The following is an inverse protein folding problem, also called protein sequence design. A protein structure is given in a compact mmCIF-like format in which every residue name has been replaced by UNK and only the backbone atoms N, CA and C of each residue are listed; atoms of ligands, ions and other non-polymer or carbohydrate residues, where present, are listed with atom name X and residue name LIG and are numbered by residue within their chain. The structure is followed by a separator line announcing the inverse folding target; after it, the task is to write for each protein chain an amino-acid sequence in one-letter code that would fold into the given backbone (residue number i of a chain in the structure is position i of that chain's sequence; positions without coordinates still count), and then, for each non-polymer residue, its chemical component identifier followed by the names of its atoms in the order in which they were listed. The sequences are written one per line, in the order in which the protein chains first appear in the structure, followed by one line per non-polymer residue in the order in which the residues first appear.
data_IF_571109803289
#
_entry.id   IF_571109803289
#
_cell.length_a   1.000
_cell.length_b   1.000
_cell.length_c   1.000
_cell.angle_alpha   90.00
_cell.angle_beta   90.00
_cell.angle_gamma   90.00
#
_symmetry.space_group_name_H-M   'P 1'
#
loop_
_entity.id
_entity.type
_entity.pdbx_description
1 polymer ?
#
# COMPACT_ATOMS: atom_id res chain seq x y z
N UNK A 1 -28.36 -12.27 -17.71
CA UNK A 1 -28.05 -11.76 -16.43
C UNK A 1 -27.53 -10.48 -16.38
N UNK A 2 -28.17 -9.95 -15.20
CA UNK A 2 -27.14 -8.52 -14.99
C UNK A 2 -26.76 -8.40 -14.37
N UNK A 3 -25.30 -7.82 -14.21
CA UNK A 3 -24.07 -7.46 -13.49
C UNK A 3 -24.97 -7.15 -12.44
N UNK A 4 -23.69 -7.85 -10.88
CA UNK A 4 -24.09 -7.29 -10.24
C UNK A 4 -23.18 -5.99 -9.68
N UNK A 5 -23.22 -4.70 -9.08
CA UNK A 5 -22.98 -3.60 -8.72
C UNK A 5 -22.52 -4.08 -7.03
N UNK A 6 -21.35 -3.79 -6.73
CA UNK A 6 -20.93 -4.27 -5.31
C UNK A 6 -20.62 -2.90 -4.63
N UNK A 7 -21.05 -1.84 -3.92
CA UNK A 7 -20.71 -0.73 -3.27
C UNK A 7 -19.72 -0.91 -2.17
N UNK A 8 -18.11 0.07 -1.84
CA UNK A 8 -17.31 -0.18 -1.48
C UNK A 8 -18.03 -0.77 0.08
N UNK A 9 -18.68 0.06 0.68
CA UNK A 9 -19.28 -0.91 1.96
C UNK A 9 -19.22 -2.55 1.62
N UNK A 10 -20.50 -3.20 1.07
CA UNK A 10 -20.57 -3.99 0.86
C UNK A 10 -18.93 -5.44 0.29
N UNK A 11 -18.20 -3.97 -0.24
CA UNK A 11 -16.53 -4.93 -0.20
C UNK A 11 -16.07 -4.69 1.10
N UNK A 12 -16.05 -4.02 1.94
CA UNK A 12 -15.53 -3.70 3.25
C UNK A 12 -15.91 -5.01 3.80
N UNK A 13 -17.09 -5.04 4.26
CA UNK A 13 -17.94 -6.24 4.77
C UNK A 13 -17.51 -7.61 4.28
N UNK A 14 -17.69 -7.59 3.20
CA UNK A 14 -17.01 -9.40 2.36
C UNK A 14 -15.96 -9.32 2.96
N UNK A 15 -14.98 -8.39 3.08
CA UNK A 15 -13.32 -8.68 3.52
C UNK A 15 -13.11 -8.89 4.97
N UNK A 16 -14.23 -8.64 5.61
CA UNK A 16 -13.55 -9.11 7.32
C UNK A 16 -13.72 -10.62 7.70
N UNK A 17 -12.30 -10.92 8.05
CA UNK A 17 -12.32 -11.98 8.71
C UNK A 17 -11.40 -12.35 7.51
N UNK A 18 -11.35 -12.42 6.10
CA UNK A 18 -10.57 -13.26 5.21
C UNK A 18 -9.11 -12.71 5.12
N UNK A 19 -8.51 -14.05 5.09
CA UNK A 19 -7.09 -13.81 4.68
C UNK A 19 -6.58 -13.35 3.33
N UNK A 20 -5.74 -12.30 3.47
CA UNK A 20 -5.51 -11.69 1.83
C UNK A 20 -4.16 -11.89 1.91
N UNK A 21 -3.29 -12.22 2.84
CA UNK A 21 -1.92 -12.64 2.36
C UNK A 21 -2.22 -13.92 1.47
N UNK A 22 -2.09 -14.83 2.06
CA UNK A 22 -2.08 -15.92 1.41
C UNK A 22 -2.44 -15.84 -0.04
N UNK A 23 -3.49 -15.31 -0.96
CA UNK A 23 -4.09 -15.09 -1.79
C UNK A 23 -3.45 -14.17 -2.99
N UNK A 24 -2.93 -13.10 -2.24
CA UNK A 24 -1.94 -11.65 -2.74
C UNK A 24 -0.35 -12.52 -3.26
N UNK A 25 -0.03 -12.91 -1.95
CA UNK A 25 1.43 -14.13 -2.25
C UNK A 25 1.43 -14.75 -3.02
N UNK A 26 0.38 -15.46 -3.28
CA UNK A 26 -0.37 -16.46 -4.55
C UNK A 26 -0.15 -16.19 -5.80
N UNK A 27 -0.99 -14.50 -6.12
CA UNK A 27 -0.95 -13.90 -7.41
C UNK A 27 0.97 -13.17 -7.19
N UNK A 28 2.04 -13.03 -6.88
CA UNK A 28 2.66 -12.40 -6.82
C UNK A 28 3.95 -14.16 -7.53
N UNK A 29 3.42 -15.02 -6.62
CA UNK A 29 4.30 -16.30 -6.65
C UNK A 29 4.06 -16.66 -8.53
N UNK A 30 2.88 -16.76 -8.67
CA UNK A 30 1.98 -17.27 -10.58
C UNK A 30 2.65 -15.75 -11.06
N UNK A 31 2.66 -14.56 -11.06
CA UNK A 31 3.41 -13.91 -11.94
C UNK A 31 4.72 -14.28 -11.95
N UNK A 32 5.86 -14.16 -11.03
CA UNK A 32 7.24 -14.77 -11.20
C UNK A 32 7.02 -15.88 -12.24
N UNK A 33 6.20 -17.02 -11.74
CA UNK A 33 6.71 -18.63 -12.84
C UNK A 33 6.08 -18.22 -13.99
N UNK A 34 5.72 -16.69 -14.67
CA UNK A 34 4.98 -16.92 -16.11
C UNK A 34 3.51 -17.38 -15.97
N UNK A 35 2.80 -17.82 -15.52
CA UNK A 35 1.83 -18.16 -14.94
C UNK A 35 0.24 -17.10 -15.11
N UNK A 36 0.65 -16.04 -14.87
CA UNK A 36 -0.15 -14.66 -15.17
C UNK A 36 0.44 -13.95 -16.43
N UNK A 37 -1.07 -13.36 -17.05
CA UNK A 37 -0.75 -12.51 -18.36
C UNK A 37 -1.18 -11.28 -17.76
N UNK A 38 -0.03 -10.01 -17.50
CA UNK A 38 -0.45 -8.91 -17.31
C UNK A 38 0.19 -7.84 -18.39
N UNK A 39 -0.91 -7.38 -18.99
CA UNK A 39 -0.14 -6.68 -20.31
C UNK A 39 0.37 -4.79 -19.46
N UNK A 40 0.60 -3.80 -20.39
CA UNK A 40 1.24 -2.98 -20.04
C UNK A 40 0.28 -2.00 -19.65
N UNK A 41 0.74 -1.31 -18.69
CA UNK A 41 -0.57 -0.50 -17.80
C UNK A 41 -0.80 0.44 -18.92
N UNK A 42 -2.25 0.61 -19.28
CA UNK A 42 -2.84 1.79 -19.78
C UNK A 42 -2.78 3.00 -19.05
N UNK A 43 -2.19 4.22 -19.62
CA UNK A 43 -2.36 5.24 -18.87
C UNK A 43 -2.47 6.73 -19.32
N UNK A 44 -3.39 7.47 -18.64
CA UNK A 44 -3.76 8.66 -19.15
C UNK A 44 -3.19 9.72 -17.98
N UNK A 45 -2.82 10.97 -18.73
CA UNK A 45 -2.29 11.99 -17.53
C UNK A 45 -2.91 12.94 -18.17
N UNK A 46 -3.38 14.00 -16.80
CA UNK A 46 -4.21 15.11 -16.75
C UNK A 46 -3.56 16.43 -16.73
N UNK A 47 -3.45 17.41 -17.60
CA UNK A 47 -2.19 18.71 -17.00
C UNK A 47 -3.49 19.89 -16.27
N UNK A 48 -4.49 20.12 -16.50
CA UNK A 48 -5.41 20.78 -16.00
C UNK A 48 -6.77 20.30 -15.30
N UNK A 49 -6.72 19.89 -14.61
CA UNK A 49 -6.52 20.09 -13.59
C UNK A 49 -5.40 18.74 -13.24
N UNK A 50 -4.01 19.09 -12.47
CA UNK A 50 -3.27 17.56 -12.50
C UNK A 50 -3.56 16.15 -12.07
N UNK A 51 -3.58 15.33 -12.97
CA UNK A 51 -4.09 14.13 -12.41
C UNK A 51 -3.87 12.74 -13.38
N UNK A 52 -4.27 11.32 -12.94
CA UNK A 52 -3.17 10.77 -13.72
C UNK A 52 -4.86 9.66 -13.88
N UNK A 53 -4.88 8.79 -14.36
CA UNK A 53 -5.54 7.33 -14.60
C UNK A 53 -4.89 6.45 -15.47
N UNK A 54 -4.66 5.09 -14.61
CA UNK A 54 -4.58 3.85 -14.52
C UNK A 54 -5.44 2.84 -14.94
N UNK A 55 -5.04 2.19 -15.81
CA UNK A 55 -6.11 1.06 -16.49
C UNK A 55 -5.21 -0.18 -16.54
N UNK A 56 -5.25 -0.57 -15.62
CA UNK A 56 -4.38 -2.20 -15.48
C UNK A 56 -5.17 -3.74 -15.24
N UNK A 57 -5.08 -4.53 -16.22
CA UNK A 57 -5.88 -5.69 -15.90
C UNK A 57 -5.08 -6.88 -16.41
N UNK A 58 -5.59 -8.42 -15.79
CA UNK A 58 -5.46 -9.46 -16.28
C UNK A 58 -5.59 -10.55 -15.87
N UNK A 59 -5.08 -11.49 -16.41
CA UNK A 59 -5.69 -12.97 -15.19
C UNK A 59 -4.47 -14.21 -14.87
N UNK A 60 -4.83 -14.49 -14.14
CA UNK A 60 -3.71 -16.06 -14.11
C UNK A 60 -4.39 -17.30 -14.72
N UNK A 61 -2.85 -17.85 -15.15
CA UNK A 61 -3.61 -18.76 -16.18
C UNK A 61 -4.49 -20.29 -15.74
N UNK A 62 -5.68 -20.84 -15.87
CA UNK A 62 -6.18 -21.45 -15.00
C UNK A 62 -7.67 -21.11 -14.51
N UNK A 63 -7.69 -19.82 -13.75
CA UNK A 63 -8.27 -19.38 -13.01
C UNK A 63 -9.61 -18.79 -13.71
N UNK A 64 -10.95 -18.87 -12.90
CA UNK A 64 -12.12 -18.60 -13.72
C UNK A 64 -12.41 -17.03 -14.21
N UNK A 65 -11.81 -16.14 -13.98
CA UNK A 65 -11.87 -14.38 -13.92
C UNK A 65 -10.86 -14.05 -14.26
N UNK A 66 -10.65 -13.05 -15.11
CA UNK A 66 -10.19 -11.95 -15.68
C UNK A 66 -10.78 -10.77 -15.10
N UNK A 67 -10.03 -9.35 -14.77
CA UNK A 67 -10.12 -8.10 -13.75
C UNK A 67 -9.64 -7.13 -14.57
N UNK A 68 -10.53 -6.04 -14.92
CA UNK A 68 -9.48 -4.51 -15.26
C UNK A 68 -10.46 -3.99 -14.19
N UNK A 69 -9.03 -3.20 -13.39
CA UNK A 69 -8.85 -2.15 -12.30
C UNK A 69 -8.28 -0.99 -13.49
N UNK A 70 -9.25 0.33 -13.09
CA UNK A 70 -9.17 1.51 -13.17
C UNK A 70 -9.20 2.25 -12.04
N UNK A 71 -8.10 3.32 -12.00
CA UNK A 71 -7.81 3.54 -10.84
C UNK A 71 -7.45 5.21 -11.24
N UNK A 72 -7.95 6.11 -10.69
CA UNK A 72 -7.21 7.36 -10.88
C UNK A 72 -7.06 8.55 -9.45
N UNK A 73 -6.31 9.45 -9.71
CA UNK A 73 -5.53 10.51 -8.84
C UNK A 73 -5.92 11.55 -9.56
N UNK A 74 -6.61 12.12 -8.68
CA UNK A 74 -6.48 14.16 -9.07
C UNK A 74 -6.16 14.58 -7.48
N UNK A 75 -4.61 15.22 -7.81
CA UNK A 75 -4.14 15.70 -6.25
C UNK A 75 -4.92 16.98 -6.09
N UNK A 76 -5.57 17.82 -6.69
CA UNK A 76 -6.55 18.65 -6.00
C UNK A 76 -7.91 18.59 -6.25
N UNK A 77 -8.09 17.35 -5.83
CA UNK A 77 -9.86 16.64 -5.80
C UNK A 77 -10.52 17.38 -3.83
N UNK A 78 -8.93 17.55 -3.34
CA UNK A 78 -9.35 18.38 -2.26
C UNK A 78 -10.34 19.58 -2.05
N UNK A 79 -9.70 20.12 -3.15
CA UNK A 79 -10.34 21.48 -3.04
C UNK A 79 -12.02 22.03 -3.52
N UNK A 80 -12.45 20.32 -4.16
CA UNK A 80 -14.14 19.73 -4.23
C UNK A 80 -14.41 19.27 -2.64
N UNK A 81 -13.87 19.10 -2.26
CA UNK A 81 -14.41 18.09 -0.83
C UNK A 81 -13.85 16.60 -1.57
N UNK A 82 -13.57 16.51 -2.33
CA UNK A 82 -13.44 15.11 -2.74
C UNK A 82 -12.32 14.18 -2.59
N UNK A 83 -12.32 12.70 -2.22
CA UNK A 83 -11.24 11.80 -2.40
C UNK A 83 -9.55 12.23 -3.57
N UNK A 84 -8.70 12.20 -3.09
CA UNK A 84 -7.59 12.26 -4.40
C UNK A 84 -7.58 11.50 -5.17
N UNK A 85 -8.02 10.21 -4.64
CA UNK A 85 -7.99 8.92 -5.23
C UNK A 85 -9.04 8.32 -5.22
N UNK A 86 -9.59 7.39 -6.51
CA UNK A 86 -11.11 6.50 -6.89
C UNK A 86 -10.38 5.66 -7.93
N UNK A 87 -11.31 4.38 -8.03
CA UNK A 87 -11.05 3.61 -8.73
C UNK A 87 -12.44 2.70 -8.58
N UNK A 88 -12.27 1.63 -9.64
CA UNK A 88 -13.74 0.73 -9.94
C UNK A 88 -12.55 -0.70 -10.35
N UNK A 89 -13.43 -1.78 -10.26
CA UNK A 89 -13.04 -2.87 -10.52
C UNK A 89 -13.94 -3.91 -11.16
N UNK A 90 -13.63 -4.22 -12.81
CA UNK A 90 -15.00 -5.12 -13.20
C UNK A 90 -14.22 -6.25 -13.36
N UNK A 91 -15.01 -7.64 -13.08
CA UNK A 91 -14.68 -8.72 -13.02
C UNK A 91 -15.55 -9.65 -13.84
N UNK A 92 -14.70 -10.46 -15.26
CA UNK A 92 -15.44 -11.04 -16.64
C UNK A 92 -15.01 -12.48 -16.01
N UNK A 93 -15.89 -13.59 -16.45
CA UNK A 93 -15.64 -14.87 -16.74
C UNK A 93 -14.57 -15.04 -17.86
N UNK A 94 -13.56 -15.54 -17.76
CA UNK A 94 -12.19 -16.40 -18.29
C UNK A 94 -12.88 -17.39 -19.25
N UNK A 95 -13.86 -17.65 -19.54
CA UNK A 95 -14.25 -19.00 -20.30
C UNK A 95 -15.04 -18.59 -21.22
N UNK A 96 -16.07 -17.30 -21.15
CA UNK A 96 -17.08 -17.11 -22.05
C UNK A 96 -17.10 -15.55 -21.96
N UNK A 97 -16.26 -15.04 -21.24
CA UNK A 97 -16.07 -13.16 -21.86
C UNK A 97 -17.39 -12.46 -20.87
N UNK A 98 -17.97 -13.04 -20.68
CA UNK A 98 -19.53 -12.67 -19.77
C UNK A 98 -19.15 -11.75 -18.35
N UNK A 99 -19.82 -10.50 -18.51
CA UNK A 99 -19.49 -9.57 -17.33
C UNK A 99 -20.13 -10.05 -15.92
N UNK A 100 -19.39 -10.55 -15.01
CA UNK A 100 -19.95 -11.23 -13.65
C UNK A 100 -19.98 -9.90 -12.68
N UNK A 101 -19.44 -9.41 -12.11
CA UNK A 101 -19.67 -7.91 -11.68
C UNK A 101 -18.97 -6.70 -11.65
N UNK A 102 -18.75 -5.75 -11.35
CA UNK A 102 -18.33 -4.22 -10.78
C UNK A 102 -18.29 -3.77 -9.46
N UNK A 103 -17.08 -4.08 -9.50
CA UNK A 103 -16.87 -3.65 -8.05
C UNK A 103 -16.34 -1.92 -7.60
N UNK A 104 -17.41 -1.41 -6.84
CA UNK A 104 -17.57 0.21 -7.40
C UNK A 104 -16.63 0.16 -5.89
N UNK A 105 -15.50 0.48 -5.61
CA UNK A 105 -14.74 0.04 -4.48
C UNK A 105 -14.14 1.35 -4.28
N UNK A 106 -13.80 2.98 -4.82
CA UNK A 106 -13.22 3.78 -4.57
C UNK A 106 -12.31 3.84 -4.26
N UNK A 107 -11.06 3.08 -5.14
CA UNK A 107 -9.75 2.86 -5.05
C UNK A 107 -9.49 1.68 -3.22
N UNK A 108 -10.59 1.75 -2.44
CA UNK A 108 -10.19 0.49 -1.18
C UNK A 108 -9.23 -0.24 -1.71
N UNK A 109 -9.76 -1.28 -2.61
CA UNK A 109 -9.18 -2.27 -2.61
C UNK A 109 -7.54 -2.04 -3.11
N UNK A 110 -7.73 -0.93 -4.09
CA UNK A 110 -5.77 -0.99 -5.00
C UNK A 110 -5.05 -0.39 -2.91
N UNK A 111 -5.54 0.40 -2.28
CA UNK A 111 -5.06 0.56 -1.12
C UNK A 111 -4.72 -0.82 -0.22
N UNK A 112 -6.08 -1.66 -0.12
CA UNK A 112 -5.22 -2.81 0.79
C UNK A 112 -4.18 -3.69 0.06
N UNK A 113 -4.62 -3.99 -1.53
CA UNK A 113 -3.40 -5.08 -1.97
C UNK A 113 -2.23 -4.29 -1.89
N UNK A 114 -2.02 -2.87 -1.80
CA UNK A 114 -0.76 -2.30 -1.36
C UNK A 114 -0.18 -2.48 -0.40
N UNK A 115 -0.84 -2.68 0.97
CA UNK A 115 -0.47 -2.49 2.18
C UNK A 115 -0.48 -3.75 2.30
N UNK A 116 -1.08 -4.85 1.61
CA UNK A 116 -0.82 -6.86 1.63
C UNK A 116 0.64 -6.53 1.35
N UNK A 117 1.14 -6.19 0.23
CA UNK A 117 2.46 -6.41 -0.91
C UNK A 117 3.84 -5.76 0.39
N UNK A 118 3.26 -5.01 1.28
CA UNK A 118 4.09 -4.48 1.99
C UNK A 118 4.07 -5.18 3.04
N UNK A 119 3.16 -5.97 3.53
CA UNK A 119 3.23 -7.01 4.45
C UNK A 119 3.99 -8.24 4.12
N UNK A 120 3.81 -8.55 3.02
CA UNK A 120 4.68 -9.86 2.32
C UNK A 120 5.77 -9.57 2.21
N UNK A 121 6.29 -8.27 2.03
CA UNK A 121 7.67 -8.06 2.01
C UNK A 121 8.14 -8.12 3.20
N UNK A 122 7.79 -7.45 4.21
CA UNK A 122 8.01 -7.88 5.55
C UNK A 122 7.95 -8.92 6.19
N UNK A 123 7.13 -9.96 5.61
CA UNK A 123 6.89 -10.94 6.14
C UNK A 123 8.21 -12.21 5.76
N UNK A 124 8.78 -11.71 4.58
CA UNK A 124 10.22 -12.48 3.69
C UNK A 124 11.44 -11.64 4.39
N UNK A 125 11.56 -10.00 4.50
CA UNK A 125 12.34 -9.74 4.44
C UNK A 125 13.38 -8.81 5.95
N UNK A 126 12.42 -8.66 6.72
CA UNK A 126 12.40 -8.44 8.25
C UNK A 126 13.16 -8.77 9.00
N UNK A 127 13.76 -8.57 9.60
CA UNK A 127 14.93 -9.18 10.63
C UNK A 127 13.84 -9.66 11.85
N UNK A 128 14.19 -10.91 12.38
CA UNK A 128 13.81 -11.85 12.74
C UNK A 128 13.23 -11.17 14.31
N UNK A 129 13.73 -10.43 15.08
CA UNK A 129 13.20 -9.93 15.83
C UNK A 129 12.83 -7.95 15.56
N UNK A 130 11.78 -7.81 15.20
CA UNK A 130 11.57 -6.85 15.03
C UNK A 130 11.60 -5.70 16.33
N UNK A 131 12.17 -4.21 17.01
CA UNK A 131 11.89 -4.06 17.86
C UNK A 131 11.05 -3.02 17.89
N UNK A 132 10.99 -2.25 17.15
CA UNK A 132 9.76 -1.05 17.36
C UNK A 132 9.66 -1.02 15.33
N UNK A 133 8.25 -0.83 14.95
CA UNK A 133 7.22 -0.52 13.45
C UNK A 133 7.99 1.04 13.84
N UNK A 134 8.64 1.62 12.63
CA UNK A 134 8.91 2.94 12.21
C UNK A 134 7.77 3.74 11.53
N UNK A 135 6.68 4.26 11.13
CA UNK A 135 5.73 4.60 10.70
C UNK A 135 6.32 6.27 9.99
N UNK A 136 6.60 6.56 9.15
CA UNK A 136 6.37 8.07 8.41
C UNK A 136 5.35 8.51 7.16
N UNK A 137 4.46 9.05 7.79
CA UNK A 137 2.89 8.98 7.37
C UNK A 137 1.73 8.98 7.97
N UNK A 138 0.45 9.75 8.14
CA UNK A 138 -0.90 9.32 8.74
C UNK A 138 -1.71 9.41 8.42
N UNK A 139 -1.43 9.11 6.54
CA UNK A 139 -2.71 8.50 5.48
C UNK A 139 -3.07 7.43 5.55
N UNK A 140 -4.16 7.04 4.68
CA UNK A 140 -5.04 5.74 4.20
C UNK A 140 -3.39 4.20 4.18
N UNK A 141 -2.56 4.86 3.43
CA UNK A 141 -1.67 3.78 3.49
C UNK A 141 -0.35 3.42 4.86
N UNK A 142 -0.73 4.40 5.38
CA UNK A 142 -0.05 4.54 7.22
C UNK A 142 -0.99 3.35 7.98
N UNK A 143 -2.00 3.65 7.77
CA UNK A 143 -3.18 2.74 8.43
C UNK A 143 -3.16 1.27 7.85
N UNK A 144 -3.31 0.96 6.81
CA UNK A 144 -3.26 -0.39 5.96
C UNK A 144 -1.90 -1.05 6.81
N UNK A 145 -0.97 -0.21 6.08
CA UNK A 145 0.57 -1.05 6.10
C UNK A 145 0.31 -1.62 7.71
N UNK A 146 0.43 -1.02 8.43
CA UNK A 146 0.52 -1.40 10.45
C UNK A 146 -0.56 -2.12 10.53
N UNK A 147 -1.83 -2.35 9.77
CA UNK A 147 -2.95 -3.33 10.34
C UNK A 147 -2.70 -4.74 9.37
N UNK A 148 -2.07 -4.62 8.14
CA UNK A 148 -1.84 -5.95 8.02
C UNK A 148 -0.16 -6.59 8.07
N UNK A 149 0.54 -5.41 8.87
CA UNK A 149 1.82 -5.90 9.64
C UNK A 149 1.54 -6.50 10.49
N UNK A 150 0.21 -6.55 11.49
CA UNK A 150 -0.23 -7.11 12.49
C UNK A 150 -0.01 -9.34 12.01
N UNK A 151 -0.39 -9.40 11.25
CA UNK A 151 -0.74 -10.53 11.03
C UNK A 151 0.54 -11.10 10.72
N UNK A 152 1.71 -10.78 10.08
CA UNK A 152 2.95 -11.40 9.93
C UNK A 152 3.82 -10.97 10.53
N UNK A 153 4.18 -9.87 11.77
CA UNK A 153 5.23 -9.02 12.42
C UNK A 153 4.61 -9.63 13.98
N UNK A 154 5.04 -10.27 14.85
CA UNK A 154 4.73 -9.82 16.32
C UNK A 154 4.59 -8.79 17.22
N UNK A 155 5.51 -7.68 16.90
CA UNK A 155 6.15 -6.28 17.55
C UNK A 155 4.84 -5.59 17.48
N UNK A 156 4.67 -4.88 18.44
CA UNK A 156 3.21 -4.04 18.53
C UNK A 156 3.76 -2.64 18.91
N UNK A 157 4.75 -2.34 19.35
CA UNK A 157 5.54 -1.42 19.47
C UNK A 157 5.74 -0.13 18.15
N UNK A 158 5.11 0.71 18.83
CA UNK A 158 5.36 1.25 17.54
C UNK A 158 6.11 2.97 17.28
N UNK A 159 6.42 3.76 16.83
CA UNK A 159 7.01 5.36 16.28
C UNK A 159 6.24 5.57 15.15
N UNK A 160 5.55 7.07 15.31
CA UNK A 160 4.94 7.65 13.98
C UNK A 160 5.49 9.07 14.15
N UNK A 161 5.76 9.21 12.84
CA UNK A 161 6.34 10.55 12.39
C UNK A 161 5.47 10.66 11.40
N UNK A 162 5.02 12.69 11.38
CA UNK A 162 3.70 13.03 10.87
C UNK A 162 4.49 14.69 10.99
N UNK A 163 3.23 15.35 10.08
CA UNK A 163 4.08 16.86 9.77
C UNK A 163 2.21 17.92 10.69
N UNK A 164 1.29 16.74 10.75
CA UNK A 164 0.36 17.25 11.70
C UNK A 164 -0.19 16.49 12.61
N UNK A 165 -0.05 17.09 13.74
CA UNK A 165 -0.42 16.73 15.31
C UNK A 165 -2.03 15.91 15.27
N UNK A 166 -2.97 16.99 14.63
CA UNK A 166 -4.02 16.29 15.06
C UNK A 166 -4.39 14.78 14.11
N UNK A 167 -4.02 14.77 12.86
CA UNK A 167 -4.01 13.40 12.57
C UNK A 167 -2.88 12.16 13.58
N UNK A 168 -2.10 12.81 13.46
CA UNK A 168 -0.70 11.96 14.59
C UNK A 168 -1.99 11.34 15.90
N UNK A 169 -2.68 12.31 16.45
CA UNK A 169 -3.16 11.87 17.79
C UNK A 169 -4.56 10.87 16.97
N UNK A 170 -4.86 11.07 15.77
CA UNK A 170 -6.17 10.31 15.29
C UNK A 170 -5.57 8.87 15.08
N UNK A 171 -4.37 8.96 14.44
CA UNK A 171 -3.62 7.80 14.17
C UNK A 171 -3.50 7.36 15.39
N UNK A 172 -2.99 7.56 16.11
CA UNK A 172 -2.91 6.71 17.45
C UNK A 172 -3.90 5.96 18.11
N UNK A 173 -5.02 7.09 18.40
CA UNK A 173 -5.77 6.22 18.76
C UNK A 173 -6.75 5.39 18.24
N UNK A 174 -6.45 5.27 16.70
CA UNK A 174 -7.30 4.55 15.76
C UNK A 174 -6.44 3.17 16.18
N UNK A 175 -4.98 2.84 16.21
CA UNK A 175 -3.99 1.93 15.69
C UNK A 175 -4.23 1.51 17.06
N UNK A 176 -4.46 2.13 18.04
CA UNK A 176 -4.37 1.59 19.75
C UNK A 176 -5.41 0.34 19.86
N UNK A 177 -6.65 0.22 18.59
CA UNK A 177 -7.75 -0.59 18.73
C UNK A 177 -7.27 -1.76 18.31
N UNK A 178 -6.25 -1.66 17.47
CA UNK A 178 -5.56 -3.11 16.90
C UNK A 178 -4.74 -3.81 17.45
N UNK A 179 -4.43 -2.94 18.93
CA UNK A 179 -3.52 -3.50 19.82
C UNK A 179 -2.04 -2.92 19.69
N UNK A 180 -2.18 -1.90 19.15
CA UNK A 180 -0.66 -1.50 18.40
C UNK A 180 -0.51 -0.24 19.75
N UNK A 181 0.68 -0.64 20.38
CA UNK A 181 1.21 0.57 21.37
C UNK A 181 2.07 1.83 20.48
N UNK A 182 0.92 2.91 20.30
CA UNK A 182 2.18 3.68 19.49
C UNK A 182 2.40 5.33 20.13
N UNK A 183 3.74 5.83 19.99
CA UNK A 183 4.00 6.93 20.13
C UNK A 183 4.81 7.98 19.12
N UNK A 184 4.31 9.01 19.30
CA UNK A 184 4.69 9.94 18.32
C UNK A 184 6.12 10.26 18.74
N UNK A 185 7.38 10.40 17.57
CA UNK A 185 8.62 11.12 17.50
C UNK A 185 8.60 12.36 16.70
N UNK A 186 10.06 13.28 17.03
CA UNK A 186 9.70 14.17 16.67
C UNK A 186 10.80 14.71 14.90
N UNK A 187 11.65 12.96 14.74
CA UNK A 187 12.22 13.58 13.91
C UNK A 187 12.54 12.30 13.34
N UNK A 188 13.16 12.32 12.22
CA UNK A 188 13.19 10.84 11.11
C UNK A 188 14.86 10.41 11.98
N UNK A 189 15.44 10.99 12.23
CA UNK A 189 16.99 10.29 13.12
C UNK A 189 16.41 9.27 14.18
N UNK A 190 15.55 10.10 14.97
CA UNK A 190 14.92 9.44 16.05
C UNK A 190 14.20 7.99 15.85
N UNK A 191 13.21 7.93 14.53
CA UNK A 191 12.29 6.96 14.46
C UNK A 191 13.26 5.90 13.89
N UNK A 192 14.14 6.26 12.93
CA UNK A 192 15.55 5.20 12.55
C UNK A 192 15.99 4.66 13.74
N UNK A 193 16.81 5.32 14.74
CA UNK A 193 17.42 5.08 15.92
C UNK A 193 16.20 3.89 17.13
N UNK A 194 15.07 4.14 16.51
CA UNK A 194 14.35 3.12 17.26
C UNK A 194 13.89 1.93 16.81
N UNK A 195 13.62 2.26 15.62
CA UNK A 195 12.96 1.13 14.38
C UNK A 195 14.16 0.07 13.67
N UNK A 196 13.90 -0.50 13.80
CA UNK A 196 14.44 -1.60 12.63
C UNK A 196 13.20 -2.34 11.57
N UNK A 197 12.19 -2.38 11.19
CA UNK A 197 11.61 -1.77 10.26
C UNK A 197 10.45 -0.71 10.22
N UNK A 198 10.73 -0.30 9.43
CA UNK A 198 10.97 1.26 8.93
C UNK A 198 9.61 1.15 7.09
N UNK A 199 8.60 2.15 7.67
CA UNK A 199 7.26 1.94 6.38
C UNK A 199 7.58 3.46 6.40
N UNK A 200 7.17 4.13 4.66
CA UNK A 200 7.20 5.20 4.42
C UNK A 200 6.05 5.30 3.46
N UNK A 201 5.21 6.21 4.24
CA UNK A 201 3.83 6.38 3.22
C UNK A 201 3.53 7.84 2.82
N UNK A 202 4.79 8.68 2.62
CA UNK A 202 4.14 10.04 2.40
C UNK A 202 4.22 10.90 0.92
N UNK A 203 3.46 11.56 0.46
CA UNK A 203 4.18 12.10 -0.94
C UNK A 203 4.93 13.66 -0.65
N UNK A 204 6.02 13.30 -0.09
CA UNK A 204 7.39 14.01 -0.03
C UNK A 204 8.00 13.92 -1.40
N UNK A 205 8.20 14.67 -1.48
CA UNK A 205 9.12 15.65 -2.90
C UNK A 205 11.11 15.40 -2.32
N UNK A 206 11.26 15.75 -1.32
CA UNK A 206 12.96 15.57 -0.50
C UNK A 206 12.63 14.39 0.34
N UNK A 207 13.85 13.73 0.59
CA UNK A 207 14.30 12.58 1.39
C UNK A 207 14.00 12.66 2.52
N UNK A 208 12.98 12.08 3.36
CA UNK A 208 12.72 12.11 4.46
C UNK A 208 13.67 11.05 5.52
N UNK A 209 14.03 10.09 5.25
CA UNK A 209 14.94 9.09 5.91
C UNK A 209 16.66 9.31 5.11
N UNK A 210 17.34 9.35 6.10
CA UNK A 210 18.85 10.00 5.56
C UNK A 210 19.69 8.54 5.61
N UNK A 211 20.80 8.27 4.78
CA UNK A 211 21.42 6.91 5.07
C UNK A 211 22.27 7.14 6.06
N UNK A 212 22.65 8.14 6.71
CA UNK A 212 23.50 8.42 7.68
C UNK A 212 22.38 7.69 8.92
N UNK A 213 21.47 7.62 8.79
CA UNK A 213 20.39 7.60 10.15
C UNK A 213 19.78 6.36 9.85
N UNK A 214 19.82 5.45 9.13
CA UNK A 214 19.79 3.95 8.43
C UNK A 214 20.53 2.99 9.26
N UNK A 215 20.19 1.78 10.35
CA UNK A 215 20.83 1.44 11.20
C UNK A 215 21.06 -0.25 10.30
N UNK A 216 21.99 -0.76 10.15
CA UNK A 216 22.32 -2.24 9.57
C UNK A 216 20.97 -3.01 9.73
N UNK A 217 20.73 -4.21 9.31
CA UNK A 217 19.21 -4.49 9.43
C UNK A 217 18.44 -4.02 9.45
N UNK A 218 17.88 -3.19 9.33
CA UNK A 218 16.82 -2.70 9.36
C UNK A 218 16.34 -2.85 7.35
N UNK A 219 14.77 -3.00 7.92
CA UNK A 219 14.14 -3.43 6.61
C UNK A 219 13.13 -1.86 6.80
N UNK A 220 12.87 -1.66 5.15
CA UNK A 220 12.21 -0.72 4.93
C UNK A 220 11.14 -1.04 3.50
N UNK A 221 10.17 -0.84 3.89
CA UNK A 221 9.08 -0.75 2.69
C UNK A 221 8.72 0.73 2.74
N UNK A 222 9.38 1.35 1.16
CA UNK A 222 9.12 2.72 0.98
C UNK A 222 7.61 2.83 -0.27
N UNK A 223 6.69 2.99 0.20
CA UNK A 223 5.09 2.91 -0.21
C UNK A 223 5.27 4.20 -0.97
N UNK A 224 5.37 5.54 -0.23
CA UNK A 224 4.93 6.53 -1.07
C UNK A 224 5.52 7.44 -2.17
N UNK A 225 6.66 6.76 -2.48
CA UNK A 225 7.38 7.76 -3.65
C UNK A 225 6.78 6.36 -5.25
N UNK A 226 5.90 7.08 -5.04
CA UNK A 226 4.63 6.17 -6.80
C UNK A 226 4.96 6.85 -7.98
N UNK A 227 5.51 8.08 -7.68
CA UNK A 227 5.92 8.53 -9.25
C UNK A 227 7.46 9.21 -8.65
N UNK A 228 7.78 9.87 -10.43
CA UNK A 228 9.70 10.52 -10.44
C UNK A 228 9.51 11.55 -9.69
N UNK A 229 8.72 12.50 -9.21
CA UNK A 229 8.35 13.44 -8.53
C UNK A 229 9.08 13.31 -6.88
N UNK A 230 8.19 11.83 -6.71
CA UNK A 230 8.22 11.59 -5.08
C UNK A 230 9.57 11.27 -5.37
N UNK A 231 9.98 11.15 -3.59
CA UNK A 231 11.19 10.89 -2.49
C UNK A 231 11.27 10.90 -1.70
N UNK A 232 11.06 9.71 -0.68
CA UNK A 232 11.00 9.44 0.82
C UNK A 232 12.14 8.95 1.42
N UNK A 233 13.32 8.62 0.47
CA UNK A 233 14.89 7.88 1.02
C UNK A 233 14.99 8.45 0.34
N UNK A 234 16.34 8.59 0.94
CA UNK A 234 18.33 9.26 0.36
C UNK A 234 18.13 8.29 -0.63
N UNK A 235 18.76 8.50 -1.90
CA UNK A 235 18.96 7.56 -2.91
C UNK A 235 20.27 6.36 -2.60
N UNK A 236 21.33 7.24 -1.68
CA UNK A 236 21.98 6.28 -1.11
C UNK A 236 21.67 5.12 -0.35
N UNK A 237 20.70 4.96 0.37
CA UNK A 237 19.84 3.60 0.58
C UNK A 237 19.72 2.60 -0.44
N UNK A 238 19.79 3.10 -1.18
CA UNK A 238 19.62 2.04 -2.16
C UNK A 238 20.76 0.97 -2.67
N UNK A 239 22.02 1.94 -2.81
CA UNK A 239 23.12 1.33 -3.07
C UNK A 239 23.58 0.96 -1.64
N UNK A 240 23.91 0.48 -0.44
CA UNK A 240 23.60 -0.18 0.98
C UNK A 240 23.03 -0.83 0.71
N UNK A 241 21.63 -1.16 0.80
CA UNK A 241 20.63 -2.47 0.68
C UNK A 241 21.70 -3.90 0.63
N UNK A 242 21.45 -4.62 1.02
CA UNK A 242 21.43 -6.15 0.76
C UNK A 242 20.78 -6.56 0.21
N UNK A 243 19.68 -6.93 -0.15
CA UNK A 243 18.20 -6.71 -0.90
C UNK A 243 17.61 -5.49 -1.58
N UNK A 244 17.21 -5.27 -2.55
CA UNK A 244 16.28 -4.82 -3.10
C UNK A 244 15.18 -5.14 -3.78
N UNK A 245 14.46 -5.26 -3.38
CA UNK A 245 12.50 -5.69 -4.09
C UNK A 245 12.05 -4.50 -4.81
N UNK A 246 11.43 -4.61 -5.65
CA UNK A 246 10.30 -3.68 -6.61
C UNK A 246 9.04 -4.35 -6.91
N UNK A 247 8.48 -3.84 -7.28
CA UNK A 247 6.61 -4.14 -7.24
C UNK A 247 6.78 -3.36 -8.52
#
# INVERSE_FOLDING_TARGET
MIAKVYSKEEIINSLEGVDLINPIETGFVEYSKGNSVVPPVGELLFDHPPGDVHIKYGYIKGHDNYVIKIASGFTENYKLGLSSSHGVMVMFDSRSGYLKCLLHDEGYLTNVRTAVAGAICAKYLAPDKVKNIGIVGTGIQARLQLRYLRDVIECREVVILGRDNKKIIDYIDEMSKFGFNVRKVDSSAELCKLSNLIVTTTSANESLIRKSDVIPGTHITAVGSDTPQKRELDPEILGMAHSLVVD
#
